data_IF_389549839351
#
_entry.id   IF_389549839351
#
_cell.length_a   1.000
_cell.length_b   1.000
_cell.length_c   1.000
_cell.angle_alpha   90.00
_cell.angle_beta   90.00
_cell.angle_gamma   90.00
#
_symmetry.space_group_name_H-M   'P 1'
#
loop_
_entity.id
_entity.type
_entity.pdbx_description
1 polymer ?
#
# COMPACT_ATOMS: atom_id res chain seq x y z
N UNK A 1 -1.86 -30.83 -8.13
CA UNK A 1 -1.95 -29.05 -8.04
C UNK A 1 -1.49 -28.64 -7.02
N UNK A 2 -0.72 -27.20 -7.06
CA UNK A 2 -0.25 -26.72 -5.85
C UNK A 2 -1.12 -26.03 -5.27
N UNK A 3 -1.62 -26.54 -3.94
CA UNK A 3 -2.87 -25.43 -3.64
C UNK A 3 -2.29 -24.14 -3.60
N UNK A 4 -3.24 -23.49 -4.27
CA UNK A 4 -2.92 -21.72 -4.41
C UNK A 4 -3.26 -20.94 -3.52
N UNK A 5 -3.38 -21.30 -2.46
CA UNK A 5 -3.90 -20.64 -0.96
C UNK A 5 -3.00 -20.97 0.29
N UNK A 6 -1.34 -21.58 -0.41
CA UNK A 6 -0.40 -21.12 0.82
C UNK A 6 0.74 -20.27 0.52
N UNK A 7 0.91 -19.44 1.52
CA UNK A 7 1.89 -17.97 1.45
C UNK A 7 2.80 -18.65 1.14
N UNK A 8 3.21 -17.80 0.53
CA UNK A 8 5.24 -18.65 0.16
C UNK A 8 6.46 -17.86 1.28
N UNK A 9 7.03 -18.29 1.19
CA UNK A 9 8.12 -17.71 2.16
C UNK A 9 8.35 -16.11 2.30
N UNK A 10 8.62 -15.99 1.02
CA UNK A 10 8.59 -14.13 0.48
C UNK A 10 7.49 -13.60 0.37
N UNK A 11 6.24 -14.40 0.45
CA UNK A 11 5.08 -13.24 0.41
C UNK A 11 4.74 -13.26 2.35
N UNK A 12 5.01 -14.38 2.94
CA UNK A 12 5.10 -13.84 4.50
C UNK A 12 6.33 -13.00 5.03
N UNK A 13 7.21 -12.72 4.07
CA UNK A 13 8.00 -11.54 4.77
C UNK A 13 7.81 -10.35 4.09
N UNK A 14 7.06 -10.58 3.35
CA UNK A 14 6.61 -8.85 2.61
C UNK A 14 5.25 -8.57 3.76
N UNK A 15 4.57 -9.61 3.68
CA UNK A 15 3.56 -9.17 4.78
C UNK A 15 4.10 -8.46 6.52
N UNK A 16 5.39 -9.28 6.74
CA UNK A 16 5.75 -8.90 8.12
C UNK A 16 6.25 -7.20 7.90
N UNK A 17 6.91 -6.79 6.86
CA UNK A 17 6.76 -5.57 6.38
C UNK A 17 6.17 -4.45 6.05
N UNK A 18 4.42 -4.43 6.24
CA UNK A 18 3.41 -3.91 5.71
C UNK A 18 3.00 -2.84 7.06
N UNK A 19 3.24 -2.23 6.66
CA UNK A 19 2.40 -0.45 7.64
C UNK A 19 1.59 -0.13 6.77
N UNK A 20 0.23 -0.08 7.54
CA UNK A 20 -0.69 0.57 7.52
C UNK A 20 0.14 2.70 7.89
N UNK A 21 -0.36 2.92 6.64
CA UNK A 21 0.13 4.59 6.90
C UNK A 21 -1.42 5.65 6.02
N UNK A 22 -1.18 6.99 6.97
CA UNK A 22 -2.02 7.53 6.62
C UNK A 22 -1.51 8.73 5.48
N UNK A 23 -2.25 8.71 4.19
CA UNK A 23 -2.10 10.14 3.60
C UNK A 23 -3.35 11.08 3.90
N UNK A 24 -3.05 12.63 4.44
CA UNK A 24 -3.65 13.08 4.85
C UNK A 24 -3.53 14.41 4.14
N UNK A 25 -2.24 15.00 3.36
CA UNK A 25 -1.98 16.17 2.75
C UNK A 25 -1.02 15.69 1.38
N UNK A 26 -1.60 16.50 0.31
CA UNK A 26 -0.28 16.79 -0.70
C UNK A 26 0.55 15.83 -1.35
N UNK A 27 0.67 14.47 -1.47
CA UNK A 27 1.14 13.55 -1.71
C UNK A 27 0.42 13.06 -3.18
N UNK A 28 1.51 13.47 -4.19
CA UNK A 28 1.08 13.56 -5.79
C UNK A 28 1.97 12.07 -6.17
N UNK A 29 0.67 11.39 -6.73
CA UNK A 29 1.42 10.02 -8.43
C UNK A 29 1.41 10.41 -8.99
N UNK A 30 2.69 9.96 -9.98
CA UNK A 30 2.47 10.31 -11.71
C UNK A 30 1.38 8.85 -12.08
N UNK A 31 0.12 9.70 -12.83
CA UNK A 31 -0.70 8.61 -13.18
C UNK A 31 -0.33 8.62 -15.25
N UNK A 32 0.40 9.42 -15.82
CA UNK A 32 0.91 9.76 -16.74
C UNK A 32 1.89 10.56 -17.04
N UNK A 33 2.65 10.60 -17.87
CA UNK A 33 3.65 11.75 -17.94
C UNK A 33 3.44 13.20 -17.96
N UNK A 34 2.26 13.87 -17.80
CA UNK A 34 1.77 14.60 -17.85
C UNK A 34 0.59 15.03 -16.79
N UNK A 35 0.29 13.80 -16.00
CA UNK A 35 -0.87 13.91 -14.96
C UNK A 35 -0.33 13.29 -13.72
N UNK A 36 -0.52 13.91 -12.68
CA UNK A 36 -0.28 13.41 -10.93
C UNK A 36 -1.53 13.21 -10.70
N UNK A 37 -2.08 12.67 -9.80
CA UNK A 37 -3.09 12.06 -8.67
C UNK A 37 -2.47 12.38 -7.50
N UNK A 38 -4.04 13.40 -6.54
CA UNK A 38 -3.56 13.51 -5.19
C UNK A 38 -4.46 12.36 -4.86
N UNK A 39 -3.43 11.76 -3.63
CA UNK A 39 -4.02 10.91 -2.83
C UNK A 39 -4.40 11.50 -1.16
N UNK A 40 -5.52 10.69 -0.55
CA UNK A 40 -5.75 10.99 0.68
C UNK A 40 -6.60 9.75 0.81
N UNK A 41 -6.04 9.17 1.89
CA UNK A 41 -6.21 7.77 3.12
C UNK A 41 -5.56 7.05 3.30
N UNK A 42 -5.96 6.24 3.55
CA UNK A 42 -5.23 5.08 4.74
C UNK A 42 -4.39 3.99 3.33
N UNK A 43 -3.35 3.76 3.14
CA UNK A 43 -2.73 2.65 2.84
C UNK A 43 -1.60 1.73 3.27
N UNK A 44 -1.44 0.93 2.78
CA UNK A 44 0.09 -0.25 2.81
C UNK A 44 1.05 0.46 2.42
N UNK A 45 2.08 0.49 3.33
CA UNK A 45 3.54 0.84 2.92
C UNK A 45 4.84 -0.50 3.60
N UNK A 46 5.84 -0.40 2.62
CA UNK A 46 6.99 -1.01 3.07
C UNK A 46 8.23 -0.09 3.06
N UNK A 47 8.92 -0.69 4.00
CA UNK A 47 9.94 0.81 4.41
C UNK A 47 11.11 0.53 3.02
N UNK A 48 11.42 1.31 2.71
CA UNK A 48 12.64 1.07 1.47
C UNK A 48 12.07 0.73 0.00
N UNK A 49 10.45 0.15 0.15
CA UNK A 49 10.07 -0.16 -0.82
C UNK A 49 9.26 0.65 -1.52
N UNK A 50 8.06 1.24 -0.91
CA UNK A 50 7.16 2.36 -1.22
C UNK A 50 5.63 1.65 -0.71
N UNK A 51 4.92 2.35 -1.06
CA UNK A 51 3.35 2.37 -1.38
C UNK A 51 2.88 1.18 -2.04
N UNK A 52 2.13 0.30 -1.54
CA UNK A 52 1.33 -0.75 -2.40
C UNK A 52 0.29 -0.23 -3.31
N UNK A 53 0.46 -0.98 -4.54
CA UNK A 53 -0.81 -0.47 -5.66
C UNK A 53 -0.71 -1.69 -6.60
N UNK A 54 -1.88 -1.89 -7.32
CA UNK A 54 -2.09 -2.91 -8.00
C UNK A 54 -1.24 -2.67 -9.26
N UNK A 55 -0.90 -3.57 -10.11
CA UNK A 55 0.01 -3.25 -11.23
C UNK A 55 -0.36 -2.08 -12.19
N UNK A 56 -2.02 -2.33 -12.64
CA UNK A 56 -2.64 -1.40 -13.28
C UNK A 56 -3.28 0.11 -12.82
N UNK A 57 -2.71 0.49 -11.44
CA UNK A 57 -2.99 1.45 -10.42
C UNK A 57 -1.69 2.12 -10.13
N UNK A 58 -1.61 3.46 -10.84
CA UNK A 58 -0.66 4.34 -10.71
C UNK A 58 -0.79 5.47 -9.29
N UNK A 59 -1.76 4.72 -8.39
CA UNK A 59 -1.81 5.70 -7.11
C UNK A 59 -1.85 4.32 -5.96
N UNK A 60 -1.73 4.67 -4.65
CA UNK A 60 -1.41 3.16 -3.58
C UNK A 60 -3.04 2.93 -3.37
N UNK A 61 -3.21 1.69 -3.10
CA UNK A 61 -4.22 1.10 -2.76
C UNK A 61 -4.63 1.96 -1.36
N UNK A 62 -6.35 2.29 -1.72
CA UNK A 62 -6.76 3.50 -0.52
C UNK A 62 -8.35 2.58 -0.62
N UNK A 63 -8.61 1.43 0.43
CA UNK A 63 -9.96 0.89 0.10
C UNK A 63 -10.86 2.30 1.02
N UNK A 64 -12.19 2.05 0.74
CA UNK A 64 -13.03 2.92 1.18
C UNK A 64 -13.44 2.54 2.72
N UNK A 65 -13.19 1.42 2.45
CA UNK A 65 -13.12 1.36 4.66
C UNK A 65 -12.11 1.75 5.37
N UNK A 66 -10.74 2.13 4.72
CA UNK A 66 -9.86 2.87 5.24
C UNK A 66 -9.14 1.98 6.25
N UNK A 67 -8.42 2.72 7.40
CA UNK A 67 -7.59 1.54 8.28
C UNK A 67 -8.33 0.27 8.86
N UNK A 68 -9.59 0.10 9.09
CA UNK A 68 -10.58 -1.11 9.55
C UNK A 68 -10.12 -1.75 8.72
N UNK A 69 -10.26 -1.69 7.29
CA UNK A 69 -10.37 -2.88 6.12
C UNK A 69 -9.11 -3.29 6.03
N UNK A 70 -7.68 -2.61 5.48
CA UNK A 70 -6.66 -3.01 5.82
C UNK A 70 -5.95 -3.53 7.01
N UNK A 71 -6.58 -3.50 9.13
CA UNK A 71 -6.44 -3.54 9.51
C UNK A 71 -7.03 -5.02 9.81
N UNK A 72 -7.92 -5.39 9.24
CA UNK A 72 -8.59 -6.40 8.59
C UNK A 72 -7.66 -7.48 7.65
N UNK A 73 -7.24 -7.36 6.77
CA UNK A 73 -5.96 -8.07 5.83
C UNK A 73 -4.58 -8.50 6.62
N UNK A 74 -4.31 -7.26 7.83
CA UNK A 74 -2.94 -7.66 8.12
C UNK A 74 -3.54 -8.76 9.89
N UNK A 75 -4.91 -8.98 10.20
CA UNK A 75 -5.40 -9.79 11.59
C UNK A 75 -5.29 -11.04 10.48
N UNK A 76 -5.57 -11.01 9.22
CA UNK A 76 -5.72 -12.48 8.61
C UNK A 76 -4.49 -12.67 8.05
N UNK A 77 -3.48 -11.91 8.48
CA UNK A 77 -1.51 -12.35 7.98
C UNK A 77 -1.41 -12.38 6.59
N UNK A 78 -1.93 -10.60 6.03
CA UNK A 78 -1.83 -10.24 5.10
C UNK A 78 -2.34 -10.85 3.72
N UNK A 79 -1.22 -10.44 2.71
CA UNK A 79 -1.67 -10.82 1.14
C UNK A 79 -1.58 -12.63 1.43
N UNK A 80 -2.33 -12.99 0.14
CA UNK A 80 -2.04 -14.57 -0.10
C UNK A 80 -1.03 -14.54 -1.03
N UNK A 81 -0.57 -13.42 -1.92
CA UNK A 81 0.29 -13.51 -2.96
C UNK A 81 0.48 -11.88 -3.52
N UNK A 82 1.75 -11.64 -3.57
CA UNK A 82 2.10 -10.63 -4.96
C UNK A 82 1.98 -10.75 -5.84
N UNK A 83 1.75 -11.47 -6.38
CA UNK A 83 1.52 -11.59 -8.25
C UNK A 83 0.38 -9.98 -8.59
N UNK A 84 0.43 -8.89 -9.15
CA UNK A 84 -0.14 -8.38 -9.68
C UNK A 84 0.15 -7.31 -8.71
N UNK A 85 1.16 -6.65 -7.63
CA UNK A 85 1.10 -5.71 -6.82
C UNK A 85 2.27 -5.23 -6.88
N UNK A 86 2.52 -3.75 -7.40
CA UNK A 86 3.89 -3.14 -7.39
C UNK A 86 3.86 -2.26 -6.12
N UNK A 87 5.08 -1.69 -5.90
CA UNK A 87 5.51 -0.83 -4.71
C UNK A 87 5.64 0.61 -5.71
N UNK A 88 5.06 1.77 -5.12
CA UNK A 88 5.04 3.26 -6.15
C UNK A 88 5.97 4.18 -4.65
N UNK A 89 6.07 5.05 -5.80
CA UNK A 89 7.00 6.09 -4.75
C UNK A 89 5.75 7.37 -4.90
N UNK A 90 5.61 8.19 -4.37
CA UNK A 90 5.14 9.69 -4.56
C UNK A 90 5.98 10.46 -5.59
N UNK A 91 5.61 11.47 -6.44
CA UNK A 91 6.90 12.18 -7.01
C UNK A 91 6.52 13.74 -6.56
N UNK A 92 5.34 14.26 -5.31
CA UNK A 92 5.70 14.69 -4.65
C UNK A 92 5.04 14.69 -3.25
N UNK A 93 5.95 15.02 -1.90
CA UNK A 93 5.63 14.52 -1.20
C UNK A 93 6.49 15.80 0.00
N UNK A 94 6.17 17.28 -0.38
CA UNK A 94 6.72 17.69 0.92
C UNK A 94 5.48 18.46 1.25
N UNK A 95 5.89 18.09 2.77
CA UNK A 95 5.59 19.13 3.83
C UNK A 95 4.54 18.56 4.71
N UNK A 96 4.49 16.65 4.60
CA UNK A 96 3.87 15.76 5.20
C UNK A 96 4.11 14.90 6.32
N UNK A 97 3.10 14.69 7.50
CA UNK A 97 3.06 14.18 8.38
C UNK A 97 2.69 12.99 8.40
N UNK A 98 3.77 11.99 8.09
CA UNK A 98 3.00 10.22 8.14
C UNK A 98 2.24 10.27 9.48
N UNK A 99 1.42 10.32 9.60
CA UNK A 99 0.68 9.43 10.44
C UNK A 99 0.48 8.29 10.47
N UNK A 100 1.67 7.51 11.52
CA UNK A 100 1.85 6.21 11.82
C UNK A 100 1.12 5.67 13.05
N UNK A 101 0.59 5.34 13.39
CA UNK A 101 -0.49 5.01 14.65
C UNK A 101 -1.83 5.29 14.46
N UNK A 102 -3.04 4.81 14.85
CA UNK A 102 -4.39 4.53 14.95
C UNK A 102 -4.29 4.03 16.29
N UNK A 103 -4.17 5.00 17.24
CA UNK A 103 -4.31 4.86 18.52
C UNK A 103 -5.79 4.28 19.23
#
# INVERSE_FOLDING_TARGET
>A
MKNTDERTSVTIELNNQLEIVQIDHDYKFQCSDKQAASVIGCCFYIEGKGYLAYENDNTPYTPRGGYDALKSILNDGGFLHYEGIKFINPIHERGVQRITCFD
#
